data_IF_782994647955
#
_entry.id   IF_782994647955
#
_cell.length_a   1.000
_cell.length_b   1.000
_cell.length_c   1.000
_cell.angle_alpha   90.00
_cell.angle_beta   90.00
_cell.angle_gamma   90.00
#
_symmetry.space_group_name_H-M   'P 1'
#
loop_
_entity.id
_entity.type
_entity.pdbx_description
1 polymer ?
#
# COMPACT_ATOMS: atom_id res chain seq x y z
N UNK A 1 12.60 -87.76 -35.21
CA UNK A 1 12.32 -88.38 -33.94
C UNK A 1 12.89 -87.35 -32.60
N UNK A 2 11.68 -87.14 -31.70
CA UNK A 2 12.02 -86.08 -30.44
C UNK A 2 12.77 -84.85 -30.81
N UNK A 3 12.27 -83.79 -30.01
CA UNK A 3 11.21 -82.89 -29.14
C UNK A 3 11.48 -81.99 -29.22
N UNK A 4 10.23 -81.25 -29.02
CA UNK A 4 10.08 -79.83 -28.50
C UNK A 4 11.06 -79.15 -27.59
N UNK A 5 10.93 -78.13 -27.99
CA UNK A 5 10.80 -76.77 -26.86
C UNK A 5 10.96 -75.25 -27.28
N UNK A 6 9.62 -74.88 -27.12
CA UNK A 6 9.49 -73.39 -27.01
C UNK A 6 9.99 -72.59 -25.65
N UNK A 7 10.72 -71.48 -25.64
CA UNK A 7 11.40 -70.50 -25.04
C UNK A 7 11.45 -69.20 -25.10
N UNK A 8 10.53 -68.66 -24.78
CA UNK A 8 10.01 -67.88 -24.30
C UNK A 8 10.65 -66.45 -24.09
N UNK A 9 10.81 -65.02 -24.90
CA UNK A 9 11.35 -63.78 -24.49
C UNK A 9 10.30 -63.06 -23.22
N UNK A 10 11.62 -63.44 -22.40
CA UNK A 10 11.24 -62.39 -21.04
C UNK A 10 12.22 -60.79 -21.68
N UNK A 11 10.85 -60.16 -21.63
CA UNK A 11 11.73 -58.72 -21.28
C UNK A 11 11.23 -58.09 -19.93
N UNK A 12 12.80 -57.71 -19.35
CA UNK A 12 12.74 -58.02 -18.10
C UNK A 12 12.34 -56.07 -17.97
N UNK A 13 11.23 -55.92 -17.60
CA UNK A 13 10.62 -54.75 -17.29
C UNK A 13 11.09 -54.10 -15.73
N UNK A 14 12.17 -53.25 -15.39
CA UNK A 14 12.70 -52.86 -14.40
C UNK A 14 11.32 -51.69 -14.01
N UNK A 15 10.54 -51.95 -13.61
CA UNK A 15 10.11 -51.01 -13.02
C UNK A 15 9.95 -50.26 -11.48
N UNK A 16 11.21 -48.96 -11.73
CA UNK A 16 11.82 -48.14 -10.58
C UNK A 16 10.76 -47.77 -9.79
N UNK A 17 10.07 -48.52 -8.95
CA UNK A 17 9.27 -47.80 -8.05
C UNK A 17 9.58 -46.73 -7.06
N UNK A 18 9.53 -45.42 -7.81
CA UNK A 18 9.72 -44.44 -7.29
C UNK A 18 8.85 -43.85 -6.06
N UNK A 19 10.11 -44.26 -4.87
CA UNK A 19 9.20 -44.11 -3.54
C UNK A 19 9.08 -42.39 -3.84
N UNK A 20 7.21 -42.12 -3.29
CA UNK A 20 6.87 -41.33 -3.25
C UNK A 20 7.02 -40.86 -1.73
N UNK A 21 7.90 -40.52 -0.94
CA UNK A 21 7.78 -39.71 -0.04
C UNK A 21 6.81 -39.27 0.71
N UNK A 22 6.32 -38.68 1.87
CA UNK A 22 5.67 -37.74 2.15
C UNK A 22 6.36 -36.31 1.67
N UNK A 23 5.37 -35.46 0.61
CA UNK A 23 6.08 -34.58 0.34
C UNK A 23 5.75 -33.21 1.48
N UNK A 24 7.56 -33.21 1.93
CA UNK A 24 7.59 -32.00 2.95
C UNK A 24 6.84 -31.05 2.45
N UNK A 25 6.51 -30.01 3.66
CA UNK A 25 5.76 -28.77 3.44
C UNK A 25 6.84 -27.99 1.96
N UNK A 26 5.93 -27.36 0.95
CA UNK A 26 6.35 -26.68 -0.39
C UNK A 26 7.08 -25.54 0.18
N UNK A 27 8.51 -25.46 0.08
CA UNK A 27 9.20 -24.87 0.83
C UNK A 27 9.50 -23.44 -0.26
N UNK A 28 9.06 -22.08 -0.42
CA UNK A 28 8.96 -21.34 -1.09
C UNK A 28 10.26 -21.82 -1.80
N UNK A 29 9.57 -21.13 -3.45
CA UNK A 29 10.63 -20.97 -4.05
C UNK A 29 11.11 -19.56 -4.37
N UNK A 30 12.70 -19.48 -4.46
CA UNK A 30 13.32 -18.26 -4.78
C UNK A 30 13.14 -17.75 -6.26
N UNK A 31 12.77 -16.70 -6.37
CA UNK A 31 12.70 -15.94 -7.94
C UNK A 31 13.24 -14.55 -7.95
N UNK A 32 13.46 -13.99 -9.08
CA UNK A 32 13.37 -12.57 -9.13
C UNK A 32 12.13 -11.91 -8.37
N UNK A 33 12.52 -10.92 -8.13
CA UNK A 33 10.94 -10.33 -7.35
C UNK A 33 10.08 -9.68 -9.03
N UNK A 34 10.30 -9.24 -9.64
CA UNK A 34 9.85 -8.52 -10.77
C UNK A 34 9.63 -9.34 -12.03
N UNK A 35 10.33 -10.15 -12.06
CA UNK A 35 10.34 -11.19 -12.92
C UNK A 35 11.92 -11.19 -14.03
N UNK A 36 12.18 -9.75 -14.02
CA UNK A 36 13.66 -9.09 -14.42
C UNK A 36 14.55 -9.96 -13.89
N UNK A 37 15.59 -10.57 -14.28
CA UNK A 37 16.57 -11.61 -14.21
C UNK A 37 17.52 -11.15 -12.98
N UNK A 38 17.79 -9.28 -13.79
CA UNK A 38 18.58 -8.66 -12.61
C UNK A 38 17.73 -8.00 -11.13
N UNK A 39 18.10 -8.18 -9.95
CA UNK A 39 17.51 -7.12 -9.16
C UNK A 39 17.16 -8.33 -8.14
N UNK A 40 16.54 -7.69 -6.88
CA UNK A 40 16.61 -8.26 -5.49
C UNK A 40 15.66 -9.95 -5.91
N UNK A 41 15.82 -10.95 -5.33
CA UNK A 41 15.61 -11.97 -4.69
C UNK A 41 14.42 -12.34 -3.55
N UNK A 42 13.37 -12.86 -4.19
CA UNK A 42 11.97 -12.83 -3.52
C UNK A 42 11.61 -14.55 -3.19
N UNK A 43 11.06 -14.72 -1.96
CA UNK A 43 10.64 -15.93 -1.91
C UNK A 43 9.49 -16.13 -2.69
N UNK A 44 8.60 -16.81 -3.01
CA UNK A 44 7.76 -16.96 -3.83
C UNK A 44 6.90 -18.18 -3.29
N UNK A 45 5.14 -18.04 -3.30
CA UNK A 45 4.40 -19.13 -2.61
C UNK A 45 2.87 -19.10 -3.57
N UNK A 46 2.15 -20.20 -3.53
CA UNK A 46 0.98 -19.97 -4.39
C UNK A 46 0.12 -19.93 -3.57
N UNK A 47 -1.86 -19.85 -3.27
CA UNK A 47 -2.39 -20.52 -2.83
C UNK A 47 -3.58 -20.00 -3.04
N UNK A 48 -4.44 -20.35 -2.12
CA UNK A 48 -6.32 -20.20 -2.73
C UNK A 48 -6.86 -19.03 -1.84
N UNK A 49 -7.26 -17.90 -2.35
CA UNK A 49 -8.01 -17.05 -2.02
C UNK A 49 -9.50 -17.39 -1.11
N UNK A 50 -9.18 -17.49 0.16
CA UNK A 50 -10.39 -17.45 0.58
C UNK A 50 -11.72 -16.57 0.65
N UNK A 51 -11.21 -15.06 1.14
CA UNK A 51 -11.97 -14.10 1.34
C UNK A 51 -10.86 -12.86 1.07
N UNK A 52 -11.18 -11.95 -0.04
CA UNK A 52 -10.85 -10.48 0.26
C UNK A 52 -11.83 -9.91 1.71
N UNK A 53 -10.81 -9.80 2.45
CA UNK A 53 -10.85 -8.80 3.56
C UNK A 53 -11.63 -7.06 3.76
N UNK A 54 -10.54 -6.29 2.60
CA UNK A 54 -11.03 -5.08 2.43
C UNK A 54 -9.59 -4.99 1.01
N UNK A 55 -9.60 -3.22 0.72
CA UNK A 55 -9.12 -3.24 -0.29
C UNK A 55 -7.12 -3.02 -0.17
N UNK A 56 -6.99 -4.10 0.90
CA UNK A 56 -5.73 -4.24 0.94
C UNK A 56 -4.61 -5.42 1.67
N UNK A 57 -6.08 -6.40 1.77
CA UNK A 57 -5.88 -7.47 2.82
C UNK A 57 -6.68 -8.14 1.97
N UNK A 58 -6.24 -9.93 1.98
CA UNK A 58 -7.19 -11.22 2.03
C UNK A 58 -6.05 -12.23 2.53
N UNK A 59 -7.96 -12.57 2.70
CA UNK A 59 -7.20 -14.13 3.76
C UNK A 59 -6.76 -15.18 2.58
N UNK A 60 -5.38 -15.99 2.73
CA UNK A 60 -5.28 -17.00 1.36
C UNK A 60 -4.88 -18.24 2.71
N UNK A 61 -5.48 -19.31 1.93
CA UNK A 61 -5.08 -20.96 1.95
C UNK A 61 -3.47 -20.93 1.23
N UNK A 62 -2.66 -20.87 1.77
CA UNK A 62 -1.32 -20.91 1.62
C UNK A 62 -0.51 -22.51 0.83
N UNK A 63 -0.73 -23.12 -0.63
CA UNK A 63 -0.62 -23.87 -0.64
C UNK A 63 0.62 -24.68 -0.19
N UNK A 64 0.71 -26.15 0.58
CA UNK A 64 1.87 -26.67 0.82
C UNK A 64 2.37 -26.34 2.42
N UNK A 65 1.45 -25.59 2.99
CA UNK A 65 2.47 -24.70 4.70
C UNK A 65 1.86 -26.00 5.55
N UNK A 66 1.30 -26.75 5.22
CA UNK A 66 1.36 -28.41 6.05
C UNK A 66 -0.80 -27.63 6.85
N UNK A 67 -1.55 -27.04 6.75
CA UNK A 67 -2.93 -26.57 7.05
C UNK A 67 -4.01 -26.20 5.69
N UNK A 68 -4.77 -25.91 6.31
CA UNK A 68 -5.71 -25.66 5.78
C UNK A 68 -6.56 -23.88 6.40
N UNK A 69 -5.77 -23.46 7.31
CA UNK A 69 -5.89 -22.35 7.90
C UNK A 69 -5.60 -21.05 7.35
N UNK A 70 -6.59 -19.90 6.58
CA UNK A 70 -6.41 -19.12 6.06
C UNK A 70 -5.84 -17.96 6.93
N UNK A 71 -4.31 -17.42 5.99
CA UNK A 71 -3.61 -16.37 6.21
C UNK A 71 -4.08 -15.12 5.95
N UNK A 72 -4.46 -13.88 6.57
CA UNK A 72 -4.51 -12.89 6.62
C UNK A 72 -3.43 -11.99 5.79
N UNK A 73 -3.14 -11.57 4.99
CA UNK A 73 -1.93 -11.33 3.88
C UNK A 73 -2.29 -9.71 3.70
N UNK A 74 -1.50 -9.10 3.94
CA UNK A 74 -1.04 -7.55 3.99
C UNK A 74 -0.64 -7.30 2.76
N UNK A 75 -1.22 -6.89 1.85
CA UNK A 75 -0.76 -5.85 0.53
C UNK A 75 0.74 -5.10 0.65
N UNK A 76 1.73 -5.78 0.32
CA UNK A 76 3.10 -4.56 0.08
C UNK A 76 2.70 -3.48 -0.47
N UNK A 77 3.28 -2.20 0.03
CA UNK A 77 3.22 -0.57 -0.66
C UNK A 77 1.81 -0.43 -1.23
N UNK A 78 0.50 -0.70 -0.36
CA UNK A 78 -1.16 -0.49 -1.46
C UNK A 78 -1.59 -0.65 0.11
N UNK A 79 -1.85 1.13 0.21
CA UNK A 79 -2.38 1.40 2.08
C UNK A 79 -4.20 1.53 1.02
N UNK A 80 -5.40 0.69 1.44
CA UNK A 80 -6.59 0.98 1.24
C UNK A 80 -7.48 2.66 2.23
N UNK A 81 -8.16 3.01 1.93
CA UNK A 81 -9.40 3.44 2.99
C UNK A 81 -9.87 2.47 4.06
N UNK A 82 -10.22 2.85 4.74
CA UNK A 82 -10.53 1.90 6.10
C UNK A 82 -12.37 1.32 6.08
N UNK A 83 -12.44 0.68 6.11
CA UNK A 83 -13.76 -0.01 6.18
C UNK A 83 -14.06 0.46 7.60
N UNK A 84 -15.28 0.82 8.37
CA UNK A 84 -15.91 0.68 9.12
C UNK A 84 -16.84 -1.01 9.92
N UNK A 85 -17.05 -1.44 8.61
CA UNK A 85 -18.05 -2.64 9.01
C UNK A 85 -17.78 -3.16 8.11
N UNK A 86 -17.32 -4.61 8.32
CA UNK A 86 -16.53 -5.20 7.53
C UNK A 86 -16.83 -6.40 7.11
N UNK A 87 -17.50 -6.90 5.72
CA UNK A 87 -18.94 -8.09 5.70
C UNK A 87 -18.28 -9.10 4.47
N UNK A 88 -18.73 -10.31 4.33
CA UNK A 88 -19.27 -11.28 3.06
C UNK A 88 -20.31 -10.57 2.76
N UNK A 89 -21.43 -9.77 2.86
CA UNK A 89 -22.21 -9.50 2.45
C UNK A 89 -22.14 -7.80 2.13
N UNK A 90 -21.79 -7.80 0.60
CA UNK A 90 -21.17 -6.57 -0.14
C UNK A 90 -22.44 -4.99 0.44
N UNK A 91 -23.75 -5.54 0.54
CA UNK A 91 -24.74 -4.39 1.21
C UNK A 91 -24.57 -3.87 2.12
N UNK A 92 -23.67 -4.84 3.07
CA UNK A 92 -23.74 -4.44 4.92
C UNK A 92 -22.55 -3.45 5.26
N UNK A 93 -21.66 -4.00 4.08
CA UNK A 93 -20.03 -2.80 4.22
C UNK A 93 -20.46 -1.36 4.28
N UNK A 94 -18.98 -0.86 4.81
CA UNK A 94 -19.29 0.48 5.38
C UNK A 94 -18.11 1.08 5.93
N UNK A 95 -17.59 2.40 5.53
CA UNK A 95 -16.49 2.72 5.96
C UNK A 95 -16.34 3.69 5.35
N UNK A 96 -14.83 4.28 5.28
CA UNK A 96 -14.32 5.65 4.54
C UNK A 96 -14.61 5.55 2.75
N UNK A 97 -14.54 6.95 2.26
CA UNK A 97 -14.27 7.28 1.22
C UNK A 97 -13.51 5.94 0.11
N UNK A 98 -13.50 5.68 -1.03
CA UNK A 98 -12.84 4.58 -1.74
C UNK A 98 -12.76 3.36 -1.03
N UNK A 99 -12.90 2.93 0.13
CA UNK A 99 -12.91 1.83 1.12
C UNK A 99 -13.26 0.68 0.65
N UNK A 100 -14.17 0.82 -0.07
CA UNK A 100 -15.57 -0.34 -0.53
C UNK A 100 -15.18 -0.35 -2.00
N UNK A 101 -15.02 0.31 -3.09
CA UNK A 101 -14.09 0.50 -4.32
C UNK A 101 -12.78 0.06 -4.47
N UNK A 102 -11.98 0.15 -3.48
CA UNK A 102 -10.75 -0.42 -3.67
C UNK A 102 -11.01 -1.76 -3.25
N UNK A 103 -11.75 -2.28 -1.90
CA UNK A 103 -12.31 -3.99 -2.32
C UNK A 103 -12.91 -4.50 -3.30
N UNK A 104 -13.76 -4.06 -3.94
CA UNK A 104 -14.51 -4.20 -5.17
C UNK A 104 -13.66 -4.71 -6.11
N UNK A 105 -12.46 -3.81 -6.51
CA UNK A 105 -11.48 -4.05 -7.76
C UNK A 105 -10.68 -4.92 -7.34
N UNK A 106 -10.04 -5.09 -5.79
CA UNK A 106 -9.42 -6.65 -5.61
C UNK A 106 -10.23 -7.85 -5.64
N UNK A 107 -11.89 -7.83 -5.01
CA UNK A 107 -12.74 -9.00 -5.33
C UNK A 107 -12.49 -9.32 -7.13
N UNK A 108 -12.67 -8.32 -8.07
CA UNK A 108 -12.94 -8.11 -9.07
C UNK A 108 -11.74 -8.91 -9.73
N UNK A 109 -10.48 -8.59 -9.17
CA UNK A 109 -9.03 -8.67 -9.69
C UNK A 109 -8.76 -10.79 -9.58
N UNK A 110 -9.51 -10.84 -8.32
CA UNK A 110 -9.36 -11.97 -7.44
C UNK A 110 -10.16 -12.99 -8.18
N UNK A 111 -11.53 -12.56 -8.61
CA UNK A 111 -11.89 -13.53 -9.39
C UNK A 111 -11.59 -13.77 -10.90
N UNK A 112 -11.36 -12.73 -11.59
CA UNK A 112 -10.80 -12.66 -13.15
C UNK A 112 -9.73 -13.86 -13.33
N UNK A 113 -8.72 -14.01 -11.88
CA UNK A 113 -7.91 -14.97 -11.95
C UNK A 113 -7.97 -16.56 -11.33
N UNK A 114 -9.32 -16.49 -11.36
CA UNK A 114 -9.75 -17.91 -10.65
C UNK A 114 -9.60 -18.19 -8.90
N UNK A 115 -9.41 -17.08 -8.58
CA UNK A 115 -9.34 -17.24 -6.81
C UNK A 115 -7.72 -17.74 -6.94
N UNK A 116 -6.95 -17.77 -7.34
CA UNK A 116 -5.26 -18.32 -6.99
C UNK A 116 -4.21 -17.26 -7.52
N UNK A 117 -3.39 -17.71 -5.99
CA UNK A 117 -3.00 -15.99 -6.22
C UNK A 117 -1.21 -17.01 -6.20
N UNK A 118 -0.18 -15.65 -6.78
CA UNK A 118 1.08 -15.98 -6.28
C UNK A 118 1.42 -14.77 -5.25
N UNK A 119 1.95 -15.36 -4.08
CA UNK A 119 2.49 -14.82 -3.05
C UNK A 119 3.83 -14.29 -3.36
N UNK A 120 4.74 -13.44 -2.71
CA UNK A 120 5.94 -12.96 -3.00
C UNK A 120 6.53 -11.93 -1.76
N UNK A 121 7.43 -12.06 -1.31
CA UNK A 121 8.52 -10.95 -0.52
C UNK A 121 9.64 -11.17 -0.59
N UNK A 122 10.03 -10.26 -0.19
CA UNK A 122 12.05 -10.65 0.32
C UNK A 122 11.93 -11.22 1.02
N UNK A 123 11.62 -11.16 2.22
CA UNK A 123 11.82 -11.77 3.30
C UNK A 123 10.49 -12.61 3.62
N UNK A 124 10.53 -13.99 4.42
CA UNK A 124 9.19 -14.54 4.41
C UNK A 124 8.93 -14.08 6.28
N UNK A 125 9.54 -13.57 6.82
CA UNK A 125 9.38 -12.93 8.39
C UNK A 125 8.65 -11.53 7.86
N UNK A 126 8.36 -11.15 7.13
CA UNK A 126 8.18 -8.74 6.72
C UNK A 126 6.65 -9.77 7.35
N UNK A 127 6.05 -8.52 8.53
CA UNK A 127 5.27 -8.75 8.69
C UNK A 127 4.47 -7.45 9.38
N UNK A 128 3.39 -7.52 9.18
CA UNK A 128 2.89 -5.46 9.54
C UNK A 128 1.50 -6.15 10.68
N UNK A 129 1.62 -5.69 11.78
CA UNK A 129 0.23 -6.52 12.73
C UNK A 129 0.04 -8.12 12.73
N UNK A 130 1.15 -8.69 12.65
CA UNK A 130 1.10 -10.26 12.77
C UNK A 130 0.77 -10.80 11.18
N UNK A 131 0.45 -9.90 10.12
CA UNK A 131 -0.38 -10.39 9.05
C UNK A 131 0.63 -10.31 8.56
N UNK A 132 1.50 -11.45 7.18
CA UNK A 132 2.63 -11.65 6.68
C UNK A 132 2.22 -10.41 5.27
N UNK A 133 3.37 -9.70 5.04
CA UNK A 133 3.55 -8.95 3.91
C UNK A 133 3.34 -9.48 2.55
N UNK A 134 2.85 -9.50 1.57
CA UNK A 134 3.32 -10.18 0.36
C UNK A 134 2.92 -9.18 -1.24
N UNK A 135 3.51 -9.27 -2.06
CA UNK A 135 2.87 -8.51 -3.08
C UNK A 135 1.91 -10.19 -3.78
N UNK A 136 0.97 -9.57 -4.06
CA UNK A 136 0.11 -10.76 -4.80
C UNK A 136 -0.51 -10.33 -5.88
N UNK A 137 -0.12 -11.72 -6.73
CA UNK A 137 -0.53 -11.32 -8.24
C UNK A 137 -1.35 -12.58 -8.68
N UNK A 138 -2.71 -12.16 -9.63
CA UNK A 138 -3.27 -13.01 -10.19
C UNK A 138 -2.99 -13.53 -11.46
N UNK A 139 -3.70 -14.85 -12.17
CA UNK A 139 -3.35 -15.01 -13.44
C UNK A 139 -4.59 -14.67 -14.03
N UNK A 140 -4.26 -13.35 -15.40
CA UNK A 140 -5.01 -13.28 -16.36
C UNK A 140 -4.71 -12.92 -17.52
N UNK A 141 -5.52 -13.80 -17.98
CA UNK A 141 -5.19 -14.16 -19.47
C UNK A 141 -3.66 -14.69 -19.88
N UNK A 142 -3.19 -15.47 -18.84
CA UNK A 142 -1.87 -16.57 -19.09
C UNK A 142 -1.03 -15.42 -18.16
N UNK A 143 -1.30 -14.11 -18.15
CA UNK A 143 -0.01 -13.01 -17.35
C UNK A 143 -0.23 -12.55 -15.55
N UNK A 144 0.48 -13.01 -14.82
CA UNK A 144 0.53 -12.69 -13.88
C UNK A 144 0.52 -10.77 -13.93
N UNK A 145 -0.39 -10.52 -13.06
CA UNK A 145 -0.62 -9.15 -12.35
C UNK A 145 -0.56 -8.83 -11.12
N UNK A 146 -0.25 -7.80 -10.73
CA UNK A 146 0.11 -7.60 -9.45
C UNK A 146 -1.22 -6.69 -8.94
N UNK A 147 -1.77 -7.19 -7.93
CA UNK A 147 -2.76 -6.76 -7.86
C UNK A 147 -3.13 -5.36 -6.96
N UNK A 148 -2.06 -5.31 -5.69
CA UNK A 148 -1.56 -3.63 -5.15
C UNK A 148 -1.32 -2.50 -6.13
N UNK A 149 -0.50 -3.07 -7.40
CA UNK A 149 0.01 -2.30 -8.64
C UNK A 149 -0.84 -1.63 -8.87
N UNK A 150 -2.31 -2.77 -9.72
CA UNK A 150 -3.18 -2.47 -10.24
C UNK A 150 -4.33 -1.47 -9.25
N UNK A 151 -4.23 -1.64 -8.37
CA UNK A 151 -5.31 -0.53 -7.40
C UNK A 151 -4.24 1.00 -6.93
N UNK A 152 -3.31 0.70 -7.01
CA UNK A 152 -2.68 1.81 -7.34
C UNK A 152 -3.32 2.74 -8.53
N UNK A 153 -2.96 2.05 -9.67
CA UNK A 153 -2.97 2.48 -10.81
C UNK A 153 -4.33 2.95 -10.95
N UNK A 154 -5.70 2.73 -10.20
CA UNK A 154 -6.53 3.84 -10.31
C UNK A 154 -6.57 4.67 -9.13
N UNK A 155 -5.69 4.85 -8.23
CA UNK A 155 -5.56 5.71 -7.21
C UNK A 155 -6.67 5.17 -6.47
N UNK A 156 -7.06 4.16 -5.88
CA UNK A 156 -7.74 3.18 -5.04
C UNK A 156 -7.19 3.35 -3.44
N UNK A 157 -5.66 3.02 -3.69
CA UNK A 157 -4.81 3.26 -2.01
C UNK A 157 -3.77 4.37 -2.33
N UNK A 158 -3.43 4.51 -1.47
CA UNK A 158 -1.82 5.78 -0.47
C UNK A 158 -0.84 4.56 -0.76
N UNK A 159 0.33 5.24 -1.27
CA UNK A 159 1.47 4.55 -1.48
C UNK A 159 2.38 4.61 -0.14
N UNK A 160 1.99 3.14 0.51
CA UNK A 160 3.14 3.07 1.65
C UNK A 160 4.15 1.97 1.38
N UNK A 161 5.36 2.55 1.53
CA UNK A 161 6.81 1.44 1.28
C UNK A 161 6.94 0.58 2.72
N UNK A 162 7.81 -0.35 2.39
CA UNK A 162 8.36 -0.94 3.23
C UNK A 162 9.76 -1.35 3.19
N UNK A 163 10.80 -0.67 4.00
CA UNK A 163 12.25 -1.12 3.83
C UNK A 163 12.91 -2.13 3.53
N UNK A 164 11.99 -3.20 4.46
CA UNK A 164 12.72 -4.37 4.74
C UNK A 164 11.71 -5.47 3.37
N UNK A 165 10.94 -4.83 2.10
CA UNK A 165 10.16 -5.63 1.08
C UNK A 165 10.47 -4.20 -0.14
N UNK A 166 11.41 -3.86 -0.23
CA UNK A 166 11.62 -2.30 -1.05
C UNK A 166 11.64 -2.82 -2.67
N UNK A 167 11.45 -4.10 -3.23
CA UNK A 167 11.33 -4.63 -4.42
C UNK A 167 10.16 -3.66 -5.39
N UNK A 168 9.13 -3.36 -4.77
CA UNK A 168 8.38 -2.93 -5.45
C UNK A 168 7.81 -1.37 -5.26
N UNK A 169 8.92 -0.83 -4.36
CA UNK A 169 8.80 0.38 -3.87
C UNK A 169 8.65 1.97 -5.15
N UNK A 170 10.18 1.72 -6.37
CA UNK A 170 10.32 2.58 -7.22
C UNK A 170 9.08 2.41 -8.04
N UNK A 171 8.60 1.31 -8.38
CA UNK A 171 6.85 1.22 -9.45
C UNK A 171 5.46 1.49 -8.65
N UNK A 172 5.74 1.45 -7.70
CA UNK A 172 4.58 1.96 -6.86
C UNK A 172 4.38 3.72 -6.28
N UNK A 173 5.42 4.22 -6.48
CA UNK A 173 5.79 5.26 -6.32
C UNK A 173 5.58 6.02 -7.62
N UNK A 174 5.85 5.70 -8.59
CA UNK A 174 5.31 5.99 -9.76
C UNK A 174 4.23 5.89 -10.28
N UNK A 175 3.65 4.80 -10.25
CA UNK A 175 2.17 4.58 -10.03
C UNK A 175 1.26 5.54 -9.67
N UNK A 176 1.60 6.10 -8.21
CA UNK A 176 0.67 6.46 -7.20
C UNK A 176 0.82 8.27 -7.64
N UNK A 177 1.80 8.49 -7.78
CA UNK A 177 2.77 10.24 -8.54
C UNK A 177 1.27 10.25 -10.05
N UNK A 178 1.19 8.74 -10.93
CA UNK A 178 0.53 8.96 -12.36
C UNK A 178 -0.87 9.04 -12.19
N UNK A 179 -1.49 8.46 -10.56
CA UNK A 179 -2.95 8.19 -10.88
C UNK A 179 -3.35 9.81 -10.46
N UNK A 180 -2.19 10.47 -9.39
CA UNK A 180 -2.28 11.89 -8.62
C UNK A 180 -2.66 12.85 -9.41
N UNK A 181 -1.70 12.88 -10.46
CA UNK A 181 -1.85 13.42 -12.07
C UNK A 181 -2.91 13.22 -12.66
N UNK A 182 -3.11 12.88 -12.93
CA UNK A 182 -4.42 12.03 -13.43
C UNK A 182 -6.12 12.42 -12.94
N UNK A 183 -5.83 12.49 -11.41
CA UNK A 183 -7.13 12.79 -10.52
C UNK A 183 -7.85 11.87 -10.96
N UNK A 184 -7.05 10.32 -10.37
CA UNK A 184 -8.12 8.99 -10.38
C UNK A 184 -8.43 8.69 -8.70
N UNK A 185 -9.63 8.57 -8.85
CA UNK A 185 -10.48 7.93 -7.31
C UNK A 185 -9.77 8.85 -5.83
N UNK A 186 -8.92 8.67 -4.99
CA UNK A 186 -8.61 9.08 -4.00
C UNK A 186 -8.16 10.76 -4.75
N UNK A 187 -7.46 10.77 -5.70
CA UNK A 187 -7.00 11.96 -6.29
C UNK A 187 -7.85 12.65 -6.87
N UNK A 188 -9.08 12.31 -7.02
CA UNK A 188 -10.03 13.19 -7.39
C UNK A 188 -11.05 13.99 -6.48
N UNK A 189 -10.72 15.32 -6.31
CA UNK A 189 -10.66 16.28 -5.16
C UNK A 189 -12.83 16.53 -4.88
N UNK A 190 -13.41 16.08 -5.51
CA UNK A 190 -14.86 15.77 -5.12
C UNK A 190 -14.97 14.23 -5.40
N UNK A 191 -15.29 13.12 -5.09
CA UNK A 191 -15.34 12.13 -5.43
C UNK A 191 -16.30 11.67 -4.48
N UNK A 192 -16.27 11.76 -3.69
CA UNK A 192 -16.89 11.55 -2.18
C UNK A 192 -18.03 12.70 -2.29
N UNK A 193 -17.79 14.05 -2.57
CA UNK A 193 -19.02 14.62 -2.87
C UNK A 193 -18.29 16.41 -2.94
N UNK A 194 -18.70 17.49 -2.94
CA UNK A 194 -18.32 18.37 -3.31
C UNK A 194 -17.60 19.05 -1.84
N UNK A 195 -17.76 18.57 -0.72
CA UNK A 195 -17.08 18.79 0.20
C UNK A 195 -16.98 20.52 1.17
N UNK A 196 -17.03 20.58 2.07
CA UNK A 196 -16.68 21.65 2.46
C UNK A 196 -15.69 22.93 1.93
N UNK A 197 -16.36 24.22 1.21
CA UNK A 197 -14.85 24.81 0.39
C UNK A 197 -14.21 24.60 -0.77
N UNK A 198 -15.65 23.84 -1.40
CA UNK A 198 -14.72 22.89 -2.87
C UNK A 198 -14.02 23.62 -3.47
N UNK A 199 -14.08 25.09 -3.81
CA UNK A 199 -13.99 26.36 -4.29
C UNK A 199 -13.04 26.90 -4.11
N UNK A 200 -12.53 26.88 -2.87
CA UNK A 200 -11.07 27.57 -2.36
C UNK A 200 -9.39 26.62 -2.81
N UNK A 201 -8.91 27.27 -3.25
CA UNK A 201 -7.81 26.14 -3.55
C UNK A 201 -7.27 25.99 -2.22
N UNK A 202 -6.66 24.80 -2.13
CA UNK A 202 -5.68 24.67 -0.46
C UNK A 202 -4.33 24.19 -1.59
N UNK A 203 -2.92 24.01 -0.92
CA UNK A 203 -2.22 22.97 -1.23
C UNK A 203 -1.01 22.69 -0.25
N UNK A 204 -0.52 21.80 0.17
CA UNK A 204 0.11 20.83 1.25
C UNK A 204 1.29 20.88 0.89
N UNK A 205 2.42 21.14 2.25
CA UNK A 205 3.92 21.19 2.11
C UNK A 205 4.29 20.08 3.30
N UNK A 206 4.94 19.03 3.29
CA UNK A 206 5.69 18.21 4.41
C UNK A 206 6.74 18.39 4.43
N UNK A 207 7.42 18.84 5.76
CA UNK A 207 8.78 18.50 6.02
C UNK A 207 8.69 17.42 6.82
N UNK A 208 9.88 16.64 6.34
CA UNK A 208 9.84 14.96 6.71
C UNK A 208 10.89 14.43 7.24
N UNK A 209 11.64 15.40 6.91
CA UNK A 209 13.40 15.09 7.41
C UNK A 209 13.40 16.79 8.69
N UNK A 210 13.57 15.96 9.73
CA UNK A 210 14.07 16.76 11.35
C UNK A 210 15.36 17.12 11.19
N UNK A 211 15.90 18.82 11.19
CA UNK A 211 17.13 18.80 11.62
C UNK A 211 17.68 17.96 12.71
N UNK A 212 18.87 17.37 12.50
CA UNK A 212 19.03 16.82 13.76
C UNK A 212 18.54 15.25 13.21
N UNK A 213 18.33 14.03 14.43
CA UNK A 213 17.92 13.02 14.36
C UNK A 213 16.49 13.03 14.85
N UNK A 214 15.76 12.29 14.24
CA UNK A 214 14.36 12.82 14.03
C UNK A 214 13.08 12.56 15.43
N UNK A 215 13.68 11.32 16.48
CA UNK A 215 12.98 10.86 17.24
C UNK A 215 13.52 12.08 18.23
N UNK A 216 14.70 12.69 18.41
CA UNK A 216 15.29 13.94 19.00
C UNK A 216 14.24 15.15 18.82
N UNK A 217 14.18 15.25 17.96
CA UNK A 217 12.98 16.62 17.61
C UNK A 217 11.84 16.50 16.39
N UNK A 218 10.74 16.20 17.24
CA UNK A 218 9.55 16.05 16.41
C UNK A 218 8.85 16.77 15.97
N UNK A 219 9.01 18.02 16.60
CA UNK A 219 8.54 19.50 16.08
C UNK A 219 9.77 19.77 14.96
N UNK A 220 10.52 19.14 14.23
CA UNK A 220 11.38 19.48 12.84
C UNK A 220 10.27 18.62 11.99
N UNK A 221 9.71 17.86 12.20
CA UNK A 221 8.54 17.34 11.34
C UNK A 221 7.17 18.13 11.50
N UNK A 222 7.04 17.79 9.98
CA UNK A 222 5.69 19.02 10.35
C UNK A 222 5.02 19.09 8.91
N UNK A 223 3.89 19.31 8.81
CA UNK A 223 3.04 19.66 7.32
C UNK A 223 2.43 21.03 7.68
N UNK A 224 2.45 21.99 6.73
CA UNK A 224 2.01 23.04 6.34
C UNK A 224 0.62 22.95 5.39
N UNK A 225 -0.70 23.19 6.17
CA UNK A 225 -1.51 23.50 5.05
C UNK A 225 -1.58 25.03 4.85
N UNK A 226 -1.47 25.39 3.26
CA UNK A 226 -1.23 26.88 2.38
C UNK A 226 -2.89 27.41 1.81
N UNK A 227 -3.50 28.32 2.78
CA UNK A 227 -4.23 28.53 1.61
C UNK A 227 -3.88 30.15 1.03
N UNK A 228 -4.17 29.58 -0.66
CA UNK A 228 -3.19 30.76 -1.63
C UNK A 228 -4.78 31.69 -2.20
N UNK A 229 -5.86 31.68 -1.64
CA UNK A 229 -6.93 32.37 -1.60
C UNK A 229 -6.84 33.58 -0.88
N UNK A 230 -8.02 34.67 -0.95
CA UNK A 230 -8.20 36.27 -0.44
C UNK A 230 -9.24 36.02 0.88
N UNK A 231 -9.54 34.61 0.79
CA UNK A 231 -10.86 34.30 1.27
C UNK A 231 -10.65 33.32 2.46
N UNK A 232 -10.71 33.39 4.23
CA UNK A 232 -10.44 32.32 5.08
C UNK A 232 -10.68 31.21 4.62
N UNK A 233 -10.29 30.17 4.67
CA UNK A 233 -10.28 28.79 4.67
C UNK A 233 -10.32 28.07 5.99
N UNK A 234 -12.14 27.42 6.92
CA UNK A 234 -12.31 26.69 7.95
C UNK A 234 -11.83 25.15 7.05
N UNK A 235 -11.04 24.89 8.35
CA UNK A 235 -10.78 23.48 8.23
C UNK A 235 -10.92 22.28 8.76
N UNK A 236 -11.76 23.32 10.37
CA UNK A 236 -12.39 22.24 12.12
C UNK A 236 -13.05 20.87 10.91
N UNK A 237 -12.57 19.78 11.29
CA UNK A 237 -13.06 17.95 10.87
C UNK A 237 -11.94 18.16 9.99
N UNK A 238 -11.37 18.55 9.62
CA UNK A 238 -10.26 18.06 8.11
C UNK A 238 -9.49 17.22 8.86
N UNK A 239 -8.48 16.60 7.80
CA UNK A 239 -7.64 15.90 9.05
C UNK A 239 -6.60 15.32 7.86
N UNK A 240 -5.28 15.52 8.38
CA UNK A 240 -4.24 15.40 7.87
C UNK A 240 -3.45 13.60 8.22
N UNK A 241 -2.78 13.07 7.18
CA UNK A 241 -2.12 12.26 7.97
C UNK A 241 -0.50 12.03 6.37
N UNK A 242 0.31 10.49 6.99
CA UNK A 242 0.99 10.12 6.64
C UNK A 242 0.45 8.93 5.57
N UNK A 243 1.22 8.00 4.57
CA UNK A 243 0.74 7.07 4.10
C UNK A 243 0.16 5.91 5.14
N UNK A 244 -0.03 5.91 6.45
CA UNK A 244 -0.47 4.89 7.32
C UNK A 244 -1.70 5.40 7.89
N UNK A 245 -2.32 4.95 9.12
CA UNK A 245 -3.37 5.46 9.55
C UNK A 245 -3.61 6.63 10.54
N UNK A 246 -2.39 6.83 11.45
CA UNK A 246 -2.71 7.67 12.54
C UNK A 246 -3.00 9.04 11.54
N UNK A 247 -3.70 9.58 12.29
CA UNK A 247 -4.35 10.87 11.38
C UNK A 247 -4.32 12.37 12.71
N UNK A 248 -4.01 13.35 12.01
CA UNK A 248 -4.19 14.49 13.07
C UNK A 248 -5.91 15.49 12.08
N UNK A 249 -6.60 15.23 13.68
CA UNK A 249 -7.62 16.32 13.33
C UNK A 249 -7.86 17.43 13.61
N UNK A 250 -8.16 18.48 12.56
CA UNK A 250 -7.97 20.08 12.77
C UNK A 250 -9.67 20.14 13.78
N UNK A 251 -8.98 20.96 15.45
CA UNK A 251 -10.16 21.32 16.21
C UNK A 251 -10.83 22.26 15.28
N UNK A 252 -12.06 22.50 16.53
CA UNK A 252 -13.35 23.42 16.10
C UNK A 252 -12.35 24.38 16.21
N UNK A 253 -12.86 25.39 15.34
CA UNK A 253 -12.80 26.77 14.90
C UNK A 253 -11.42 27.26 14.40
N UNK A 254 -10.73 26.18 14.17
CA UNK A 254 -9.41 25.96 12.81
C UNK A 254 -9.74 26.88 11.69
N UNK A 255 -8.85 27.52 11.23
CA UNK A 255 -9.15 28.43 9.93
C UNK A 255 -7.96 28.87 9.47
N UNK A 256 -7.62 28.52 8.52
CA UNK A 256 -6.26 28.56 7.60
C UNK A 256 -6.78 30.35 6.94
N UNK A 257 -5.85 31.46 7.06
CA UNK A 257 -6.06 32.68 7.22
C UNK A 257 -5.55 32.87 5.38
N UNK A 258 -6.58 33.84 4.95
CA UNK A 258 -6.32 34.60 3.76
C UNK A 258 -4.66 34.85 3.24
N UNK A 259 -4.16 34.01 2.26
CA UNK A 259 -2.84 34.50 2.03
C UNK A 259 -1.66 33.60 2.73
N UNK A 260 -2.44 33.01 3.95
CA UNK A 260 -1.26 32.69 5.09
C UNK A 260 -1.31 30.65 5.00
N UNK A 261 -1.15 30.37 6.13
CA UNK A 261 -0.58 28.85 6.60
C UNK A 261 -1.09 28.51 8.12
N UNK A 262 -1.44 26.79 7.79
CA UNK A 262 -1.46 26.42 9.38
C UNK A 262 -0.03 25.22 9.54
N UNK A 263 0.06 25.31 10.48
CA UNK A 263 1.35 24.07 10.77
C UNK A 263 0.39 23.33 11.70
N UNK A 264 0.92 22.04 11.32
CA UNK A 264 0.83 21.03 12.40
C UNK A 264 2.10 20.28 12.00
N UNK A 265 2.89 20.17 13.56
CA UNK A 265 3.79 19.60 14.01
C UNK A 265 3.49 18.41 14.43
N UNK A 266 4.74 17.15 13.90
CA UNK A 266 4.41 16.58 14.68
C UNK A 266 4.49 16.17 16.04
N UNK A 267 5.32 16.26 16.67
CA UNK A 267 5.67 16.81 18.69
C UNK A 267 4.26 16.86 19.24
N UNK A 268 5.27 17.85 20.48
CA UNK A 268 4.31 18.62 21.20
C UNK A 268 4.27 19.89 21.71
N UNK A 269 3.38 20.45 21.48
CA UNK A 269 3.49 22.00 21.86
C UNK A 269 2.31 22.92 22.55
N UNK A 270 2.54 24.21 23.24
CA UNK A 270 1.25 25.17 23.29
C UNK A 270 0.47 25.43 21.95
N UNK A 271 -0.67 25.16 22.00
CA UNK A 271 -0.99 25.48 20.03
C UNK A 271 -1.54 27.29 20.18
N UNK A 272 -1.23 27.46 18.70
CA UNK A 272 -1.42 28.72 18.20
C UNK A 272 -2.44 29.15 17.56
N UNK A 273 -2.65 29.86 16.90
CA UNK A 273 -3.72 30.33 15.59
C UNK A 273 -3.22 29.50 14.73
N UNK A 274 -1.84 29.36 14.12
CA UNK A 274 -1.55 28.81 13.01
C UNK A 274 -0.68 28.09 13.33
N UNK A 275 -0.34 27.30 14.92
CA UNK A 275 0.79 26.36 15.07
C UNK A 275 -0.10 25.10 16.10
N UNK A 276 0.03 24.19 15.69
CA UNK A 276 -0.66 23.34 15.79
C UNK A 276 0.45 22.00 15.94
N UNK A 277 0.27 21.16 17.13
CA UNK A 277 0.65 20.01 17.05
C UNK A 277 0.05 18.60 17.60
N UNK A 278 0.48 17.69 16.64
CA UNK A 278 -0.01 16.37 16.80
C UNK A 278 0.13 15.52 18.33
N UNK A 279 0.99 15.96 18.87
CA UNK A 279 1.53 14.89 20.29
C UNK A 279 2.10 13.91 20.15
N UNK A 280 3.02 13.22 18.92
CA UNK A 280 2.84 11.86 18.34
C UNK A 280 4.47 11.74 19.30
N UNK A 281 4.73 10.06 19.86
CA UNK A 281 5.31 9.53 20.76
C UNK A 281 6.67 9.69 19.47
N UNK A 282 6.82 9.80 18.39
CA UNK A 282 7.86 9.55 17.25
C UNK A 282 7.52 9.96 16.51
N UNK A 283 8.53 9.85 15.24
CA UNK A 283 8.44 10.24 13.68
C UNK A 283 6.85 9.78 13.07
N UNK A 284 6.65 10.67 12.36
CA UNK A 284 5.38 10.26 11.51
C UNK A 284 5.71 10.15 9.79
N UNK A 285 6.45 10.96 9.38
CA UNK A 285 6.42 11.36 8.14
C UNK A 285 8.27 10.13 7.92
N UNK A 286 8.17 9.43 7.49
CA UNK A 286 8.77 8.36 6.60
C UNK A 286 10.39 9.35 5.93
N UNK A 287 11.05 8.97 6.62
CA UNK A 287 13.05 9.85 5.31
C UNK A 287 12.98 8.97 4.21
N UNK A 288 13.25 9.83 3.40
CA UNK A 288 13.34 9.28 1.86
C UNK A 288 14.90 8.32 1.83
N UNK A 289 14.92 7.54 1.09
CA UNK A 289 15.91 7.38 0.11
C UNK A 289 16.56 7.39 -1.39
N UNK A 290 17.20 7.76 -1.79
CA UNK A 290 17.60 8.15 -2.93
C UNK A 290 18.66 6.65 -3.81
N UNK A 291 18.51 5.52 -3.05
CA UNK A 291 19.08 4.32 -3.73
C UNK A 291 18.37 3.38 -4.47
N UNK A 292 18.60 2.20 -4.44
CA UNK A 292 18.22 1.23 -5.37
C UNK A 292 16.15 1.08 -4.00
N UNK A 293 16.50 1.44 -3.08
CA UNK A 293 15.16 0.74 -2.19
C UNK A 293 14.14 2.22 -2.38
N UNK A 294 14.64 3.29 -3.37
CA UNK A 294 13.62 3.76 -3.05
C UNK A 294 12.12 4.57 -2.31
N UNK A 295 12.99 4.21 -1.15
CA UNK A 295 12.05 4.85 -0.05
C UNK A 295 11.44 5.87 0.02
N UNK A 296 10.50 6.35 0.99
CA UNK A 296 9.70 8.05 0.85
C UNK A 296 8.06 7.17 1.40
N UNK A 297 7.39 8.35 1.21
CA UNK A 297 6.22 8.82 2.00
C UNK A 297 5.26 9.86 1.36
N UNK A 298 4.12 9.96 1.38
CA UNK A 298 3.44 11.31 1.18
C UNK A 298 2.35 11.28 2.93
N UNK A 299 2.44 12.93 2.23
CA UNK A 299 1.33 13.65 3.38
C UNK A 299 0.01 13.43 2.47
N UNK A 300 -1.27 13.99 3.17
CA UNK A 300 -2.54 13.89 2.13
C UNK A 300 -3.27 14.76 3.35
N UNK A 301 -3.87 15.60 2.73
CA UNK A 301 -4.94 16.42 4.02
C UNK A 301 -6.31 16.21 2.61
N UNK A 302 -7.10 15.70 3.92
CA UNK A 302 -8.65 15.25 3.43
C UNK A 302 -9.54 16.17 4.36
N UNK A 303 -10.65 16.62 3.46
CA UNK A 303 -12.00 17.04 4.15
C UNK A 303 -12.72 15.64 5.31
N UNK A 304 -13.81 16.33 5.89
CA UNK A 304 -14.92 15.23 6.38
C UNK A 304 -15.29 14.26 5.60
N UNK A 305 -16.06 14.55 4.56
CA UNK A 305 -16.31 13.58 3.53
C UNK A 305 -15.60 12.71 3.02
N UNK A 306 -14.29 12.71 3.17
CA UNK A 306 -12.95 11.68 3.42
C UNK A 306 -12.32 12.16 1.56
N UNK A 307 -12.81 13.36 0.98
CA UNK A 307 -11.80 13.55 -0.35
C UNK A 307 -10.40 14.14 0.04
N UNK A 308 -9.58 14.12 -1.14
CA UNK A 308 -8.24 14.57 -0.71
C UNK A 308 -7.94 16.09 -1.51
N UNK A 309 -8.08 17.08 -0.70
CA UNK A 309 -7.86 18.40 -0.95
C UNK A 309 -6.22 18.82 -1.14
N UNK A 310 -5.45 18.08 -0.82
CA UNK A 310 -4.31 18.90 -0.89
C UNK A 310 -3.12 17.02 -0.54
N UNK A 311 -2.09 17.40 -1.84
CA UNK A 311 -1.34 15.93 -0.88
C UNK A 311 0.34 16.45 -1.27
N UNK A 312 0.85 15.74 -0.85
CA UNK A 312 2.40 15.86 -1.28
C UNK A 312 3.14 13.85 -1.10
N UNK A 313 3.41 14.14 -2.19
CA UNK A 313 4.36 12.32 -2.57
C UNK A 313 5.52 12.67 -2.71
N UNK A 314 6.29 11.97 -1.30
CA UNK A 314 8.08 12.42 -1.88
C UNK A 314 8.83 10.73 -1.68
N UNK A 315 10.10 10.88 -2.16
CA UNK A 315 10.45 11.71 -3.14
C UNK A 315 9.60 11.77 -4.45
N UNK A 316 9.71 13.15 -4.74
CA UNK A 316 8.63 13.41 -6.14
C UNK A 316 9.81 12.44 -7.30
N UNK A 317 8.71 11.95 -8.17
CA UNK A 317 8.91 11.25 -9.58
C UNK A 317 8.46 11.37 -10.65
N UNK A 318 7.37 12.48 -10.79
CA UNK A 318 6.38 13.54 -11.95
C UNK A 318 6.15 14.77 -11.72
N UNK A 319 6.73 15.76 -12.31
CA UNK A 319 6.49 16.94 -12.70
C UNK A 319 6.78 17.89 -10.79
N UNK A 320 8.22 17.30 -10.23
CA UNK A 320 7.91 17.99 -9.43
C UNK A 320 8.46 19.58 -9.23
N UNK A 321 7.99 19.82 -7.94
CA UNK A 321 8.41 21.53 -7.61
C UNK A 321 9.80 22.06 -7.49
N UNK A 322 10.49 22.29 -8.27
CA UNK A 322 11.72 22.72 -7.92
C UNK A 322 12.14 23.17 -6.46
N UNK A 323 12.98 22.07 -6.33
CA UNK A 323 13.26 21.88 -4.71
C UNK A 323 14.04 23.07 -4.34
N UNK A 324 13.49 23.77 -2.81
CA UNK A 324 13.80 24.80 -2.31
C UNK A 324 15.34 24.60 -1.81
N UNK A 325 16.32 25.36 -2.43
CA UNK A 325 17.81 24.94 -2.18
C UNK A 325 18.00 24.48 -0.43
N UNK A 326 18.50 23.24 -0.36
CA UNK A 326 19.09 22.77 1.17
C UNK A 326 19.90 24.00 1.17
N UNK A 327 19.25 24.72 2.33
CA UNK A 327 19.85 25.46 3.47
C UNK A 327 20.82 24.84 3.95
N UNK A 328 22.48 24.84 3.41
CA UNK A 328 23.67 24.01 4.28
C UNK A 328 23.79 24.44 5.79
#
# INVERSE_FOLDING_TARGET
MLRRLLSVLGASALAGALAIGPAGPAAAATAPCLGAAAGPRCLVWTGKVVRVNDGDTLSVDIAGDGTSTPRSIRLINAQAMEQTVYSSVVQRRRGECHSLAATARLEQLVKAGGGVVRLTAQQASSSSRARPLRSVAVRINGSWRDVGLDLMRHGLTLWQPFGAEWAWNAQYRVATAQAARDGLNLFDTDACGAGPAAATPVTLTVNYDAPGADEQNLNGEWVRVDNPSDAALPVAGWWVRDSALRRYTFPAGTVVPPRGAVYVHAGSGTPTATHLYWGQPGPVFDNPSFDQQAHGDGAYLFDPQGDLRAWMLYPCVLSCPATPARRT
#
